data_IF_896905657924
#
_entry.id   IF_896905657924
#
_cell.length_a   1.000
_cell.length_b   1.000
_cell.length_c   1.000
_cell.angle_alpha   90.00
_cell.angle_beta   90.00
_cell.angle_gamma   90.00
#
_symmetry.space_group_name_H-M   'P 1'
#
loop_
_entity.id
_entity.type
_entity.pdbx_description
1 polymer ?
#
# COMPACT_ATOMS: atom_id res chain seq x y z
N UNK A 1 -23.18 5.22 11.67
CA UNK A 1 -21.41 4.78 11.65
C UNK A 1 -21.36 4.36 9.87
N UNK A 2 -20.72 5.12 9.33
CA UNK A 2 -19.94 4.82 7.78
C UNK A 2 -19.32 3.89 7.78
N UNK A 3 -18.90 3.35 6.18
CA UNK A 3 -17.39 2.77 6.07
C UNK A 3 -16.35 3.87 6.13
N UNK A 4 -15.38 4.12 5.97
CA UNK A 4 -14.71 5.38 5.53
C UNK A 4 -13.63 4.80 4.43
N UNK A 5 -13.11 3.83 4.25
CA UNK A 5 -12.76 2.79 2.93
C UNK A 5 -12.89 1.64 2.96
N UNK A 6 -12.47 1.67 1.43
CA UNK A 6 -12.86 -0.25 1.11
C UNK A 6 -11.47 -0.77 0.09
N UNK A 7 -11.07 -1.89 0.79
CA UNK A 7 -9.96 -2.47 0.17
C UNK A 7 -10.21 -3.42 -1.21
N UNK A 8 -9.53 -3.28 -2.39
CA UNK A 8 -10.60 -3.18 -3.43
C UNK A 8 -10.67 -5.18 -3.99
N UNK A 9 -9.60 -5.38 -3.51
CA UNK A 9 -9.44 -7.07 -3.41
C UNK A 9 -8.40 -7.11 -2.45
N UNK A 10 -8.31 -8.33 -2.07
CA UNK A 10 -7.47 -9.20 -1.09
C UNK A 10 -6.28 -10.22 -2.08
N UNK A 11 -5.87 -11.10 -1.36
CA UNK A 11 -4.87 -11.63 -2.02
C UNK A 11 -5.58 -12.80 -3.78
N UNK A 12 -6.57 -12.27 -3.86
CA UNK A 12 -7.15 -13.13 -4.95
C UNK A 12 -7.63 -12.32 -5.97
N UNK A 13 -7.72 -12.41 -7.21
CA UNK A 13 -8.86 -11.55 -8.31
C UNK A 13 -10.43 -12.10 -7.56
N UNK A 14 -10.88 -10.69 -8.02
CA UNK A 14 -12.93 -10.87 -8.20
C UNK A 14 -13.19 -10.03 -8.85
N UNK A 15 -14.62 -9.68 -8.66
CA UNK A 15 -15.49 -9.12 -9.79
C UNK A 15 -15.12 -7.63 -9.69
N UNK A 16 -14.37 -7.11 -9.00
CA UNK A 16 -14.00 -5.87 -8.89
C UNK A 16 -12.90 -5.48 -10.02
N UNK A 17 -11.80 -6.17 -9.56
CA UNK A 17 -10.30 -5.93 -10.20
C UNK A 17 -9.61 -7.35 -9.80
N UNK A 18 -8.49 -6.90 -10.56
CA UNK A 18 -7.06 -8.22 -10.23
C UNK A 18 -6.22 -7.85 -8.95
N UNK A 19 -5.75 -8.60 -8.50
CA UNK A 19 -4.98 -9.20 -7.20
C UNK A 19 -3.27 -8.80 -7.98
N UNK A 20 -2.34 -8.38 -6.83
CA UNK A 20 -0.68 -7.81 -6.96
C UNK A 20 -0.60 -10.04 -6.69
N UNK A 21 -1.62 -10.60 -6.07
CA UNK A 21 -0.93 -12.10 -6.03
C UNK A 21 -2.02 -12.89 -6.64
N UNK A 22 -1.48 -14.40 -6.59
CA UNK A 22 -2.21 -15.21 -7.11
C UNK A 22 -3.57 -14.57 -8.45
N UNK A 23 -2.98 -14.02 -9.50
CA UNK A 23 -3.55 -13.50 -10.87
C UNK A 23 -2.74 -13.85 -11.74
N UNK A 24 -3.48 -14.21 -13.03
CA UNK A 24 -2.73 -15.52 -14.52
C UNK A 24 -2.28 -13.92 -14.36
N UNK A 25 -2.77 -12.75 -14.79
CA UNK A 25 -1.96 -11.34 -15.33
C UNK A 25 -2.23 -9.85 -14.48
N UNK A 26 -0.86 -9.74 -13.85
CA UNK A 26 -1.12 -8.25 -12.86
C UNK A 26 -0.70 -7.20 -13.77
N UNK A 27 -0.79 -7.11 -15.06
CA UNK A 27 -1.08 -6.11 -15.75
C UNK A 27 -2.95 -5.57 -16.01
N UNK A 28 -3.62 -6.60 -15.54
CA UNK A 28 -4.60 -6.44 -16.19
C UNK A 28 -6.10 -5.44 -14.60
N UNK A 29 -6.49 -4.72 -14.56
CA UNK A 29 -6.82 -3.85 -13.94
C UNK A 29 -8.06 -3.91 -13.30
N UNK A 30 -9.04 -2.67 -13.45
CA UNK A 30 -10.61 -2.96 -12.91
C UNK A 30 -11.66 -3.69 -13.86
N UNK A 31 -12.40 -4.44 -13.85
CA UNK A 31 -13.62 -4.67 -14.37
C UNK A 31 -14.43 -3.54 -14.85
N UNK A 32 -15.58 -4.02 -15.80
CA UNK A 32 -16.49 -2.65 -15.95
C UNK A 32 -17.21 -2.51 -14.72
N UNK A 33 -17.70 -3.42 -13.46
CA UNK A 33 -18.23 -3.33 -12.64
C UNK A 33 -17.48 -2.66 -11.87
N UNK A 34 -16.05 -3.33 -11.82
CA UNK A 34 -14.75 -2.11 -10.78
C UNK A 34 -14.82 -1.01 -10.97
N UNK A 35 -15.11 -0.60 -12.29
CA UNK A 35 -14.83 1.25 -12.83
C UNK A 35 -16.24 1.73 -12.17
N UNK A 36 -17.70 1.03 -12.31
CA UNK A 36 -18.51 1.21 -11.22
C UNK A 36 -18.53 1.56 -10.14
N UNK A 37 -17.62 0.39 -8.75
CA UNK A 37 -17.74 0.71 -7.72
C UNK A 37 -16.63 1.81 -7.26
N UNK A 38 -15.57 2.22 -8.11
CA UNK A 38 -14.96 3.23 -8.28
C UNK A 38 -15.51 4.57 -8.05
N UNK A 39 -16.23 4.73 -9.10
CA UNK A 39 -17.15 5.93 -9.32
C UNK A 39 -18.26 6.09 -7.98
N UNK A 40 -18.87 5.26 -7.53
CA UNK A 40 -20.05 4.79 -6.42
C UNK A 40 -18.82 5.63 -5.15
N UNK A 41 -17.57 4.80 -5.18
CA UNK A 41 -17.06 5.08 -3.51
C UNK A 41 -16.85 6.16 -3.54
N UNK A 42 -16.21 7.09 -5.13
CA UNK A 42 -16.17 8.80 -5.06
C UNK A 42 -17.60 8.93 -4.54
N UNK A 43 -18.62 8.98 -5.04
CA UNK A 43 -19.51 9.68 -4.73
C UNK A 43 -20.34 9.69 -3.27
N UNK A 44 -20.05 8.51 -2.88
CA UNK A 44 -20.55 8.70 -1.01
C UNK A 44 -19.40 8.61 -0.35
N UNK A 45 -17.90 9.31 -0.77
CA UNK A 45 -16.79 9.70 0.07
C UNK A 45 -16.21 8.55 0.86
N UNK A 46 -15.98 7.72 0.23
CA UNK A 46 -15.78 6.26 0.63
C UNK A 46 -13.97 6.62 0.29
N UNK A 47 -13.05 6.09 1.00
CA UNK A 47 -11.55 6.24 0.41
C UNK A 47 -11.54 4.61 -0.01
N UNK A 48 -10.70 4.71 -1.54
CA UNK A 48 -10.39 3.30 -2.18
C UNK A 48 -8.60 2.98 -1.76
N UNK A 49 -8.70 1.77 -1.29
CA UNK A 49 -7.57 1.29 -0.85
C UNK A 49 -7.01 0.63 -1.85
N UNK A 50 -5.80 0.88 -2.78
CA UNK A 50 -4.95 -0.11 -3.20
C UNK A 50 -4.10 -1.60 -3.08
N UNK A 51 -3.97 -1.13 -1.19
CA UNK A 51 -3.26 -2.54 -1.20
C UNK A 51 -3.87 -3.52 -1.74
N UNK A 52 -2.64 -4.58 -1.94
CA UNK A 52 -3.24 -5.78 -2.59
C UNK A 52 -3.61 -6.23 -4.01
N UNK A 53 -3.74 -4.84 -4.40
CA UNK A 53 -4.39 -4.46 -5.84
C UNK A 53 -3.31 -4.26 -7.08
N UNK A 54 -3.04 -5.62 -8.20
CA UNK A 54 -2.54 -5.63 -9.27
C UNK A 54 -1.76 -4.35 -9.69
N UNK A 55 -0.47 -4.00 -10.74
CA UNK A 55 -0.26 -2.79 -11.42
C UNK A 55 -0.95 -2.39 -11.99
N UNK A 56 -1.73 -3.23 -12.83
CA UNK A 56 -3.01 -2.49 -13.62
C UNK A 56 -3.92 -2.13 -12.83
N UNK A 57 -4.82 -2.83 -11.92
CA UNK A 57 -5.73 -2.42 -11.00
C UNK A 57 -5.01 -0.61 -10.57
N UNK A 58 -3.22 -0.71 -10.01
CA UNK A 58 -3.16 0.82 -9.50
C UNK A 58 -3.80 1.80 -10.58
N UNK A 59 -3.17 1.64 -11.95
CA UNK A 59 -3.27 2.65 -12.57
C UNK A 59 -4.64 2.89 -13.33
N UNK A 60 -5.08 1.56 -13.37
CA UNK A 60 -6.65 2.48 -13.64
C UNK A 60 -7.57 2.33 -12.36
N UNK A 61 -7.04 2.47 -11.10
CA UNK A 61 -7.80 3.46 -9.64
C UNK A 61 -7.27 4.89 -9.83
N UNK A 62 -6.22 5.20 -10.48
CA UNK A 62 -5.27 6.59 -10.64
C UNK A 62 -6.11 6.99 -12.18
N UNK A 63 -6.56 6.72 -12.59
CA UNK A 63 -7.30 7.13 -13.99
C UNK A 63 -8.54 7.45 -13.72
N UNK A 64 -9.78 6.35 -13.42
CA UNK A 64 -10.72 6.55 -13.32
C UNK A 64 -11.47 7.30 -11.96
N UNK A 65 -10.33 7.33 -10.71
CA UNK A 65 -10.42 8.35 -9.18
C UNK A 65 -10.74 9.63 -9.29
N UNK A 66 -12.09 9.62 -8.69
CA UNK A 66 -11.92 11.60 -9.19
C UNK A 66 -11.36 12.38 -7.37
N UNK A 67 -11.21 11.02 -6.42
CA UNK A 67 -11.03 11.61 -5.11
C UNK A 67 -9.47 10.90 -4.87
N UNK A 68 -8.89 11.54 -3.79
CA UNK A 68 -7.36 10.81 -3.35
C UNK A 68 -7.64 9.59 -2.81
N UNK A 69 -6.78 8.71 -3.39
CA UNK A 69 -6.81 6.84 -3.22
C UNK A 69 -5.61 6.52 -1.65
N UNK A 70 -5.93 5.10 -0.98
CA UNK A 70 -4.67 5.50 -0.07
C UNK A 70 -4.30 3.61 -0.94
N UNK A 71 -2.89 3.42 -0.61
CA UNK A 71 -2.22 1.98 0.26
C UNK A 71 -2.00 2.00 1.75
N UNK A 72 -3.06 1.44 1.88
CA UNK A 72 -3.02 1.21 3.45
C UNK A 72 -2.31 0.66 4.23
N UNK A 73 -1.28 -0.31 3.44
CA UNK A 73 -0.39 -1.26 3.94
C UNK A 73 0.67 -2.34 2.90
N UNK A 74 1.74 -0.78 2.43
CA UNK A 74 2.33 -1.33 0.81
C UNK A 74 3.61 -0.41 1.14
N UNK A 75 5.25 -1.38 1.03
CA UNK A 75 6.18 -1.13 1.28
C UNK A 75 7.00 -0.36 0.36
N UNK A 76 7.89 0.13 0.04
CA UNK A 76 8.71 0.32 -1.20
C UNK A 76 9.29 -1.05 -2.42
N UNK A 77 8.81 -1.14 -3.58
CA UNK A 77 9.57 -2.43 -4.36
C UNK A 77 11.24 -2.06 -4.60
N UNK A 78 11.27 -0.92 -4.90
CA UNK A 78 12.63 -0.44 -5.48
C UNK A 78 13.78 -0.95 -3.67
N UNK A 79 12.86 -0.70 -2.63
CA UNK A 79 14.29 -1.72 -1.52
C UNK A 79 13.71 -2.64 -1.38
N UNK A 80 12.40 -3.20 -1.59
CA UNK A 80 11.90 -4.79 -1.33
C UNK A 80 11.21 -5.32 -2.85
N UNK A 81 11.79 -6.05 -3.71
CA UNK A 81 11.09 -6.53 -4.95
C UNK A 81 10.12 -7.52 -4.77
N UNK A 82 9.04 -7.01 -4.03
CA UNK A 82 7.76 -7.87 -4.23
C UNK A 82 6.60 -7.35 -4.73
N UNK A 83 5.63 -8.13 -5.29
CA UNK A 83 4.57 -7.50 -5.50
C UNK A 83 3.10 -6.93 -5.00
N UNK A 84 3.75 -6.75 -3.89
CA UNK A 84 2.85 -6.03 -2.81
C UNK A 84 3.24 -4.73 -2.59
N UNK A 85 4.49 -4.17 -2.92
CA UNK A 85 5.49 -3.11 -2.73
C UNK A 85 4.74 -2.55 -3.95
N UNK A 86 5.38 -0.89 -3.82
CA UNK A 86 4.96 0.23 -4.81
C UNK A 86 6.01 0.55 -5.53
N UNK A 87 6.28 0.60 -6.65
CA UNK A 87 6.99 1.45 -7.63
C UNK A 87 7.09 2.57 -7.23
N UNK A 88 8.62 3.21 -7.68
CA UNK A 88 8.97 4.54 -7.40
C UNK A 88 7.72 5.21 -8.69
N UNK A 89 7.15 5.21 -9.46
CA UNK A 89 6.52 5.53 -10.27
C UNK A 89 4.83 5.75 -9.42
N UNK A 90 4.41 4.73 -9.37
CA UNK A 90 3.62 4.13 -8.27
C UNK A 90 3.31 5.13 -7.26
N UNK A 91 4.30 5.45 -6.14
CA UNK A 91 4.65 6.25 -5.36
C UNK A 91 3.94 7.86 -5.57
N UNK A 92 4.97 8.34 -6.87
CA UNK A 92 4.38 9.49 -7.27
C UNK A 92 3.63 9.65 -8.05
N UNK A 93 2.92 9.04 -8.55
CA UNK A 93 1.66 8.95 -8.78
C UNK A 93 0.39 9.03 -7.71
N UNK A 94 0.68 8.45 -7.21
CA UNK A 94 -0.52 8.32 -5.49
C UNK A 94 -0.12 9.50 -5.14
N UNK A 95 1.07 10.14 -4.80
CA UNK A 95 1.34 11.69 -4.24
C UNK A 95 0.82 12.89 -5.00
N UNK A 96 0.52 12.57 -6.42
CA UNK A 96 0.48 13.69 -7.75
C UNK A 96 -1.78 13.06 -7.34
N UNK A 97 -1.96 12.18 -7.24
CA UNK A 97 -3.85 12.07 -7.00
C UNK A 97 -3.82 12.76 -5.43
N UNK A 98 -3.04 12.85 -4.38
CA UNK A 98 -2.98 13.66 -3.11
C UNK A 98 -3.50 12.46 -1.92
N UNK A 99 -3.03 11.14 -2.50
CA UNK A 99 -3.22 10.14 -1.42
C UNK A 99 -2.35 9.97 -0.95
N UNK A 100 -1.69 8.88 -0.09
CA UNK A 100 -1.33 8.58 0.99
C UNK A 100 -0.71 6.96 0.81
N UNK A 101 0.58 6.99 0.59
CA UNK A 101 1.00 5.11 1.09
C UNK A 101 1.58 4.68 2.35
N UNK A 102 1.16 3.90 3.12
CA UNK A 102 1.26 3.66 4.66
C UNK A 102 2.26 2.43 4.47
N UNK A 103 3.71 2.48 5.07
CA UNK A 103 4.50 1.69 5.36
C UNK A 103 3.84 0.29 5.90
N UNK A 104 3.48 -1.04 5.28
CA UNK A 104 3.45 -2.16 5.85
C UNK A 104 4.69 -2.62 6.54
N UNK A 105 4.40 -3.41 7.45
CA UNK A 105 5.83 -4.16 8.32
C UNK A 105 5.65 -5.37 8.22
N UNK A 106 5.05 -5.83 7.11
CA UNK A 106 5.52 -7.56 7.17
C UNK A 106 6.91 -7.82 6.77
N UNK A 107 7.26 -8.77 7.02
CA UNK A 107 9.22 -9.02 7.09
C UNK A 107 9.02 -9.32 5.45
N UNK A 108 8.63 -9.75 5.08
CA UNK A 108 8.73 -10.24 3.43
C UNK A 108 8.49 -8.84 2.71
N UNK A 109 7.77 -8.16 3.07
CA UNK A 109 7.87 -7.01 2.07
C UNK A 109 9.20 -5.50 2.27
N UNK A 110 9.39 -6.31 3.89
CA UNK A 110 10.55 -4.99 4.01
C UNK A 110 12.12 -5.78 3.24
N UNK A 111 12.34 -6.78 3.98
CA UNK A 111 13.85 -7.23 3.68
C UNK A 111 13.67 -8.78 2.71
N UNK A 112 14.38 -8.75 1.45
CA UNK A 112 14.76 -9.95 0.74
C UNK A 112 14.99 -11.47 1.78
N UNK A 113 15.40 -11.01 2.70
CA UNK A 113 15.70 -12.48 4.10
C UNK A 113 14.68 -11.93 5.42
N UNK A 114 13.41 -12.54 5.00
CA UNK A 114 12.62 -12.08 6.20
C UNK A 114 12.94 -12.11 7.34
N UNK A 115 13.49 -13.09 7.95
CA UNK A 115 13.88 -13.08 8.82
C UNK A 115 15.17 -11.96 9.68
N UNK A 116 15.81 -11.44 8.71
CA UNK A 116 16.52 -10.73 9.01
C UNK A 116 15.71 -9.18 8.82
N UNK A 117 14.49 -8.78 8.85
CA UNK A 117 13.96 -7.70 8.58
C UNK A 117 13.82 -6.97 10.24
N UNK A 118 13.80 -5.76 10.20
CA UNK A 118 14.49 -4.99 11.11
C UNK A 118 13.54 -3.40 11.39
N UNK A 119 13.76 -3.22 12.09
CA UNK A 119 12.81 -1.50 12.65
C UNK A 119 13.94 -0.60 11.60
N UNK A 120 15.44 -1.06 11.47
CA UNK A 120 16.37 -0.04 10.34
C UNK A 120 15.97 -0.63 8.90
N UNK A 121 15.22 -1.34 8.86
CA UNK A 121 14.88 -1.82 7.10
C UNK A 121 13.55 -1.29 7.17
N UNK A 122 13.26 -1.13 7.99
CA UNK A 122 11.39 -0.24 7.73
C UNK A 122 11.61 1.64 8.13
N UNK A 123 12.60 1.84 8.43
CA UNK A 123 12.99 3.20 8.82
C UNK A 123 13.50 3.77 7.26
N UNK A 124 14.98 2.69 6.75
CA UNK A 124 14.71 2.84 5.12
C UNK A 124 13.88 3.21 4.27
N UNK A 125 12.91 2.48 4.25
CA UNK A 125 11.49 2.32 3.38
C UNK A 125 10.81 3.38 3.67
N UNK A 126 10.50 3.84 4.89
CA UNK A 126 10.38 5.54 5.26
C UNK A 126 10.72 6.48 4.65
N UNK A 127 12.20 6.18 4.46
CA UNK A 127 13.27 7.71 4.08
C UNK A 127 13.00 7.32 2.86
N UNK A 128 13.14 6.41 1.99
CA UNK A 128 13.26 6.33 0.62
C UNK A 128 11.79 6.80 -0.01
N UNK A 129 10.53 6.07 0.94
CA UNK A 129 9.24 6.58 0.32
C UNK A 129 8.85 8.15 0.28
N UNK A 130 8.95 8.40 1.20
CA UNK A 130 9.52 10.28 1.54
C UNK A 130 10.04 10.95 0.42
N UNK A 131 11.03 10.75 0.17
CA UNK A 131 12.38 11.20 -0.97
C UNK A 131 11.56 10.85 -2.46
N UNK A 132 10.71 10.13 -2.25
CA UNK A 132 9.89 9.41 -3.86
C UNK A 132 8.51 10.46 -3.56
N UNK A 133 8.06 10.05 -2.87
CA UNK A 133 6.28 11.20 -3.02
C UNK A 133 5.97 12.14 -1.75
N UNK A 134 7.30 12.68 -1.24
CA UNK A 134 7.05 13.52 -0.25
C UNK A 134 6.36 13.25 0.99
N UNK A 135 6.59 13.75 2.43
CA UNK A 135 6.55 13.58 3.77
C UNK A 135 4.88 13.14 3.99
N UNK A 136 4.00 14.49 3.48
CA UNK A 136 2.63 14.50 3.58
C UNK A 136 2.29 13.41 2.48
N UNK A 137 2.86 12.63 1.68
CA UNK A 137 2.19 11.13 1.37
C UNK A 137 2.60 9.74 1.60
N UNK A 138 3.08 10.09 2.72
CA UNK A 138 3.92 9.14 3.56
C UNK A 138 3.25 8.57 5.32
N UNK A 139 2.53 7.36 5.39
CA UNK A 139 2.08 6.94 6.73
C UNK A 139 3.04 5.44 6.96
N UNK A 140 2.65 5.47 8.72
CA UNK A 140 2.69 3.93 8.61
C UNK A 140 1.67 3.13 8.53
N UNK A 141 1.07 1.40 7.92
CA UNK A 141 0.26 0.72 7.86
C UNK A 141 0.41 -0.64 8.92
N UNK A 142 1.00 -0.54 9.27
CA UNK A 142 1.26 -2.00 9.75
C UNK A 142 1.36 -3.10 9.69
N UNK A 143 -0.09 -3.77 9.43
CA UNK A 143 -0.44 -5.11 8.76
C UNK A 143 -0.27 -5.96 10.10
N UNK A 144 -0.47 -5.07 11.46
CA UNK A 144 0.12 -6.11 12.36
C UNK A 144 -1.21 -7.65 12.64
N UNK A 145 -2.45 -7.26 12.23
CA UNK A 145 -2.97 -8.15 12.46
C UNK A 145 -3.26 -9.13 10.98
N UNK A 146 -2.62 -8.52 10.09
CA UNK A 146 -2.38 -9.72 8.97
C UNK A 146 -1.06 -10.39 8.91
N UNK A 147 -0.28 -10.62 10.10
CA UNK A 147 1.10 -10.72 10.38
C UNK A 147 1.88 -10.53 10.59
N UNK A 148 1.77 -8.70 10.26
CA UNK A 148 3.34 -7.60 10.34
C UNK A 148 3.96 -8.12 11.77
N UNK A 149 5.20 -7.77 11.72
CA UNK A 149 5.64 -7.41 12.84
C UNK A 149 7.66 -7.89 12.08
N UNK A 150 8.14 -6.78 13.01
CA UNK A 150 10.10 -6.45 12.43
C UNK A 150 10.61 -6.93 13.80
N UNK A 151 11.95 -7.62 13.75
CA UNK A 151 12.62 -6.96 15.07
C UNK A 151 12.64 -5.99 15.44
N UNK A 152 12.70 -5.61 16.58
CA UNK A 152 12.47 -4.51 17.41
C UNK A 152 10.69 -3.70 17.13
N UNK A 153 10.24 -4.17 16.23
CA UNK A 153 8.99 -3.57 16.41
C UNK A 153 7.22 -4.92 15.80
N UNK A 154 7.25 -5.68 17.04
CA UNK A 154 6.46 -6.71 16.15
C UNK A 154 4.76 -6.06 16.99
N UNK A 155 4.33 -4.77 17.90
CA UNK A 155 3.04 -4.56 18.28
C UNK A 155 3.49 -3.02 18.30
N UNK A 156 2.01 -2.67 18.55
CA UNK A 156 1.49 -1.17 18.79
C UNK A 156 2.44 -0.46 19.42
N UNK A 157 3.32 -0.82 20.77
CA UNK A 157 4.09 -0.31 21.87
C UNK A 157 5.12 -0.48 21.76
N UNK A 158 5.95 -0.71 20.19
CA UNK A 158 7.14 -0.94 20.08
C UNK A 158 7.21 -0.02 18.42
N UNK A 159 6.06 0.67 18.15
CA UNK A 159 6.09 1.79 17.12
C UNK A 159 7.19 2.82 17.64
N UNK A 160 7.28 3.24 18.50
CA UNK A 160 8.06 4.13 19.10
C UNK A 160 9.47 4.03 18.94
N UNK A 161 10.07 2.77 18.56
CA UNK A 161 11.36 2.68 18.08
C UNK A 161 11.38 2.58 16.25
N UNK A 162 10.47 3.20 15.88
CA UNK A 162 10.67 3.67 13.84
C UNK A 162 11.07 5.33 14.25
N UNK A 163 10.86 5.88 15.63
CA UNK A 163 11.16 7.36 15.73
C UNK A 163 12.55 7.55 16.46
N UNK A 164 12.42 6.66 17.27
CA UNK A 164 14.13 6.57 17.92
C UNK A 164 15.22 6.31 16.64
N UNK A 165 15.35 5.61 15.73
CA UNK A 165 16.43 4.94 14.86
C UNK A 165 16.25 6.64 13.75
N UNK A 166 15.77 7.60 13.87
CA UNK A 166 15.98 8.64 13.07
C UNK A 166 17.12 9.65 13.50
N UNK A 167 17.30 9.17 14.85
CA UNK A 167 18.80 10.37 15.53
C UNK A 167 19.77 9.58 14.91
#
# INVERSE_FOLDING_TARGET
>A
MGVNYITLCHSYDNDICHSSTHTEDATQGLTQFGREVVKEMNRLGIMIDISHASEGTFWDVIKYSTQPIIASHSSSRTLCDHDRNLTDEQLRALAKNGGVAQLCLLDTYINKTPKAASVCDAVEHLDHMIKVAGIDHVGIGTDFDGGGGLQGCKGDNDLINLTIKND
#
